data_IF_060367173735
#
_entry.id   IF_060367173735
#
_cell.length_a   1.000
_cell.length_b   1.000
_cell.length_c   1.000
_cell.angle_alpha   90.00
_cell.angle_beta   90.00
_cell.angle_gamma   90.00
#
_symmetry.space_group_name_H-M   'P 1'
#
loop_
_entity.id
_entity.type
_entity.pdbx_description
1 polymer ?
#
# COMPACT_ATOMS: atom_id res chain seq x y z
N UNK A 1 -35.05 20.17 0.03
CA UNK A 1 -33.81 20.05 1.19
C UNK A 1 -32.71 20.75 0.67
N UNK A 2 -32.23 22.17 1.74
CA UNK A 2 -31.00 22.88 1.48
C UNK A 2 -29.85 21.88 1.63
N UNK A 3 -29.03 22.14 0.77
CA UNK A 3 -27.63 21.58 0.80
C UNK A 3 -26.97 22.62 1.99
N UNK A 4 -26.42 21.77 3.25
CA UNK A 4 -25.34 22.64 4.57
C UNK A 4 -24.47 23.56 3.76
N UNK A 5 -24.54 24.52 4.13
CA UNK A 5 -23.58 25.35 3.65
C UNK A 5 -22.03 25.24 3.83
N UNK A 6 -22.29 25.09 5.31
CA UNK A 6 -20.51 24.04 5.83
C UNK A 6 -20.06 22.85 4.71
N UNK A 7 -20.94 22.05 4.38
CA UNK A 7 -20.53 20.90 2.97
C UNK A 7 -19.74 21.28 1.94
N UNK A 8 -20.59 22.59 1.54
CA UNK A 8 -19.83 23.50 0.27
C UNK A 8 -18.53 23.69 0.50
N UNK A 9 -18.35 24.13 1.66
CA UNK A 9 -16.84 24.78 2.30
C UNK A 9 -15.39 23.58 1.97
N UNK A 10 -16.43 22.58 2.58
CA UNK A 10 -15.42 21.27 2.58
C UNK A 10 -15.07 20.52 1.41
N UNK A 11 -15.28 20.86 0.28
CA UNK A 11 -15.78 20.37 -0.94
C UNK A 11 -14.31 20.72 -2.31
N UNK A 12 -13.93 21.99 -1.06
CA UNK A 12 -13.65 23.31 -2.38
C UNK A 12 -11.56 22.98 -2.51
N UNK A 13 -11.24 22.24 -1.22
CA UNK A 13 -9.96 22.11 -1.20
C UNK A 13 -9.27 21.92 -2.75
N UNK A 14 -9.68 21.30 -3.22
CA UNK A 14 -8.65 20.39 -4.93
C UNK A 14 -9.19 21.83 -5.96
N UNK A 15 -10.10 22.67 -5.54
CA UNK A 15 -10.23 23.58 -6.40
C UNK A 15 -9.28 25.35 -5.68
N UNK A 16 -9.09 25.17 -4.83
CA UNK A 16 -8.41 26.15 -3.95
C UNK A 16 -6.49 26.04 -4.55
N UNK A 17 -6.69 24.44 -4.35
CA UNK A 17 -5.26 23.91 -4.82
C UNK A 17 -4.71 24.35 -6.21
N UNK A 18 -5.85 24.20 -6.98
CA UNK A 18 -5.36 24.24 -8.71
C UNK A 18 -5.67 26.20 -8.63
N UNK A 19 -6.20 26.92 -8.21
CA UNK A 19 -6.80 28.44 -8.02
C UNK A 19 -5.33 28.82 -7.74
N UNK A 20 -4.32 28.32 -6.52
CA UNK A 20 -3.44 28.84 -6.40
C UNK A 20 -1.98 27.96 -7.44
N UNK A 21 -2.00 27.48 -8.54
CA UNK A 21 -1.17 27.12 -8.97
C UNK A 21 -0.98 24.83 -9.20
N UNK A 22 -1.86 24.73 -8.18
CA UNK A 22 -1.90 23.20 -8.26
C UNK A 22 -2.13 23.06 -9.49
N UNK A 23 -1.32 21.75 -9.65
CA UNK A 23 -2.32 20.88 -11.29
C UNK A 23 -3.30 19.50 -10.48
N UNK A 24 -3.67 18.99 -11.27
CA UNK A 24 -4.75 17.73 -11.07
C UNK A 24 -4.69 17.00 -12.10
N UNK A 25 -4.12 16.20 -12.21
CA UNK A 25 -4.10 14.73 -13.58
C UNK A 25 -4.12 13.31 -12.80
N UNK A 26 -4.80 12.74 -13.47
CA UNK A 26 -5.21 11.24 -13.19
C UNK A 26 -3.92 10.79 -13.18
N UNK A 27 -3.50 9.70 -12.65
CA UNK A 27 -1.92 8.67 -12.79
C UNK A 27 -2.58 7.60 -14.10
N UNK A 28 -2.36 7.95 -14.84
CA UNK A 28 -2.32 6.67 -16.01
C UNK A 28 -1.98 5.36 -15.52
N UNK A 29 -2.43 4.48 -15.14
CA UNK A 29 -2.07 3.08 -15.20
C UNK A 29 -1.71 2.34 -16.37
N UNK A 30 -0.64 1.47 -16.32
CA UNK A 30 0.04 0.81 -17.88
C UNK A 30 -1.26 -0.52 -17.64
N UNK A 31 -1.60 -0.58 -18.87
CA UNK A 31 -2.14 -1.82 -19.19
C UNK A 31 -1.31 -3.47 -18.23
N UNK A 32 -1.78 -4.39 -17.68
CA UNK A 32 -1.11 -5.71 -17.41
C UNK A 32 -0.78 -5.41 -15.70
N UNK A 33 -0.37 -3.90 -15.19
CA UNK A 33 -0.08 -3.85 -13.79
C UNK A 33 -1.01 -4.27 -13.32
N UNK A 34 -2.24 -3.85 -13.42
CA UNK A 34 -3.24 -4.21 -12.63
C UNK A 34 -3.98 -5.51 -12.71
N UNK A 35 -3.03 -6.06 -13.45
CA UNK A 35 -3.92 -7.86 -14.17
C UNK A 35 -5.59 -7.99 -13.75
N UNK A 36 -6.42 -6.81 -13.82
CA UNK A 36 -7.64 -6.80 -13.59
C UNK A 36 -8.17 -6.20 -11.89
N UNK A 37 -7.13 -5.97 -11.43
CA UNK A 37 -7.64 -6.05 -10.14
C UNK A 37 -7.37 -4.58 -9.27
N UNK A 38 -7.14 -4.60 -7.93
CA UNK A 38 -6.89 -3.10 -7.29
C UNK A 38 -5.38 -2.65 -7.25
N UNK A 39 -5.49 -1.07 -6.95
CA UNK A 39 -4.62 -0.34 -7.07
C UNK A 39 -4.88 0.02 -5.73
N UNK A 40 -4.05 0.20 -4.13
CA UNK A 40 -5.10 0.53 -2.94
C UNK A 40 -3.52 1.38 -2.25
N UNK A 41 -3.93 2.11 -1.76
CA UNK A 41 -3.03 3.02 -0.46
C UNK A 41 -1.80 3.75 -1.19
N UNK A 42 -1.12 4.30 -2.35
CA UNK A 42 -0.37 4.50 -2.78
C UNK A 42 0.47 5.47 -1.80
N UNK A 43 1.73 5.69 -1.66
CA UNK A 43 3.02 6.31 -0.95
C UNK A 43 3.56 7.05 -1.98
N UNK A 44 3.59 8.01 -1.74
CA UNK A 44 4.22 9.53 -2.87
C UNK A 44 5.33 9.95 -2.07
N UNK A 45 6.80 9.91 -2.65
CA UNK A 45 8.21 10.40 -2.11
C UNK A 45 8.94 11.21 -3.44
N UNK A 46 9.13 12.53 -2.76
CA UNK A 46 9.91 13.78 -3.81
C UNK A 46 11.42 13.50 -3.22
N UNK A 47 12.25 12.96 -4.58
CA UNK A 47 13.64 13.37 -4.61
C UNK A 47 14.18 14.25 -5.34
N UNK A 48 14.82 15.39 -4.52
CA UNK A 48 14.67 16.27 -5.54
C UNK A 48 13.88 16.63 -6.79
N UNK A 49 14.14 16.58 -7.85
CA UNK A 49 13.16 16.43 -9.03
C UNK A 49 12.84 15.19 -9.50
N UNK A 50 12.78 14.53 -8.81
CA UNK A 50 12.63 12.87 -8.98
C UNK A 50 11.05 12.83 -8.09
N UNK A 51 9.90 12.44 -8.80
CA UNK A 51 8.40 11.64 -8.20
C UNK A 51 8.42 10.63 -8.31
N UNK A 52 8.85 10.10 -6.78
CA UNK A 52 8.74 8.71 -6.95
C UNK A 52 7.54 7.97 -6.17
N UNK A 53 6.33 7.13 -6.39
CA UNK A 53 5.09 6.05 -6.55
C UNK A 53 5.15 4.88 -6.11
N UNK A 54 5.23 4.27 -4.48
CA UNK A 54 4.81 2.92 -4.20
C UNK A 54 3.30 3.25 -4.63
N UNK A 55 3.21 1.86 -5.35
CA UNK A 55 1.36 1.29 -5.70
C UNK A 55 1.70 0.35 -5.22
N UNK A 56 0.66 0.01 -4.15
CA UNK A 56 0.08 -1.68 -3.55
C UNK A 56 -0.50 -1.63 -4.66
N UNK A 57 -0.56 -2.92 -5.40
CA UNK A 57 -1.76 -3.96 -6.14
C UNK A 57 -1.77 -5.03 -5.44
N UNK A 58 -3.18 -5.20 -5.82
CA UNK A 58 -3.18 -6.22 -4.90
C UNK A 58 -3.81 -7.61 -5.76
N UNK A 59 -4.24 -8.80 -5.77
CA UNK A 59 -4.99 -9.62 -6.63
C UNK A 59 -6.33 -10.04 -6.10
N UNK A 60 -6.94 -9.12 -5.78
CA UNK A 60 -8.30 -8.98 -4.87
C UNK A 60 -9.04 -7.61 -4.81
N UNK A 61 -10.21 -7.79 -4.78
CA UNK A 61 -11.05 -6.21 -4.59
C UNK A 61 -11.72 -6.32 -3.30
N UNK A 62 -11.76 -5.47 -2.44
CA UNK A 62 -13.00 -5.15 -1.40
C UNK A 62 -14.17 -4.86 -2.15
N UNK A 63 -14.94 -5.35 -1.64
CA UNK A 63 -16.66 -5.05 -1.72
C UNK A 63 -17.32 -5.13 -0.79
N UNK A 64 -19.01 -4.53 -0.67
CA UNK A 64 -19.52 -4.65 0.47
C UNK A 64 -20.46 -6.18 0.22
N UNK A 65 -20.59 -6.47 1.51
CA UNK A 65 -20.91 -8.33 1.70
C UNK A 65 -22.64 -8.34 1.56
N UNK A 66 -22.87 -7.31 1.18
CA UNK A 66 -24.43 -7.33 0.54
C UNK A 66 -24.53 -7.85 -0.51
N UNK A 67 -25.63 -9.23 -0.82
CA UNK A 67 -26.14 -9.82 -1.93
C UNK A 67 -25.01 -10.57 -2.63
N UNK A 68 -24.10 -11.31 -2.37
CA UNK A 68 -22.89 -11.70 -2.76
C UNK A 68 -22.60 -13.10 -2.34
N UNK A 69 -22.26 -13.91 -3.05
CA UNK A 69 -20.88 -14.84 -3.04
C UNK A 69 -19.98 -14.38 -3.24
N UNK A 70 -19.15 -14.19 -1.74
CA UNK A 70 -18.08 -13.46 -2.15
C UNK A 70 -17.39 -14.37 -0.31
N UNK A 71 -15.84 -14.36 -0.59
CA UNK A 71 -15.13 -14.79 0.84
C UNK A 71 -15.60 -14.38 2.02
N UNK A 72 -16.39 -14.83 2.95
CA UNK A 72 -16.36 -14.84 4.22
C UNK A 72 -15.43 -13.73 4.66
N UNK A 73 -15.90 -12.62 4.56
CA UNK A 73 -14.74 -11.57 5.80
C UNK A 73 -14.84 -12.20 7.26
N UNK A 74 -13.97 -12.13 7.80
CA UNK A 74 -13.84 -12.61 10.08
C UNK A 74 -14.07 -10.62 10.18
N UNK A 75 -13.75 -9.99 9.49
CA UNK A 75 -13.75 -8.08 9.55
C UNK A 75 -14.95 -7.37 9.07
N UNK A 76 -15.96 -7.76 9.42
CA UNK A 76 -16.98 -7.10 9.20
C UNK A 76 -17.73 -7.07 7.78
N UNK A 77 -18.66 -6.19 7.75
CA UNK A 77 -19.42 -6.24 6.34
C UNK A 77 -18.85 -6.12 4.98
N UNK A 78 -17.20 -6.04 4.94
CA UNK A 78 -16.48 -6.01 3.73
C UNK A 78 -16.58 -7.39 2.97
N UNK A 79 -16.32 -8.02 2.28
CA UNK A 79 -15.50 -9.30 1.61
C UNK A 79 -14.70 -8.74 0.22
N UNK A 80 -13.82 -9.74 0.43
CA UNK A 80 -12.77 -9.75 -0.71
C UNK A 80 -13.08 -10.43 -1.75
N UNK A 81 -12.47 -9.83 -2.75
CA UNK A 81 -12.96 -10.48 -4.43
C UNK A 81 -12.27 -11.35 -4.72
N UNK A 82 -11.55 -12.32 -4.82
CA UNK A 82 -10.35 -12.79 -5.79
C UNK A 82 -11.15 -13.42 -7.33
N UNK A 83 -10.63 -13.20 -8.27
CA UNK A 83 -10.73 -13.67 -9.72
C UNK A 83 -10.92 -14.78 -9.99
N UNK A 84 -10.16 -15.90 -9.53
CA UNK A 84 -9.72 -17.18 -9.05
C UNK A 84 -9.95 -17.39 -8.17
N UNK A 85 -10.28 -18.59 -7.84
CA UNK A 85 -10.61 -19.66 -6.37
C UNK A 85 -9.45 -19.31 -5.44
N UNK A 86 -8.22 -18.65 -5.58
CA UNK A 86 -7.06 -19.04 -4.79
C UNK A 86 -7.81 -18.00 -3.51
N UNK A 87 -7.35 -18.74 -3.14
CA UNK A 87 -7.57 -17.73 -1.41
C UNK A 87 -6.55 -17.38 -0.62
N UNK A 88 -5.39 -17.03 -1.49
CA UNK A 88 -4.49 -16.11 -0.83
C UNK A 88 -5.03 -15.03 -1.57
N UNK A 89 -4.29 -13.78 -0.53
CA UNK A 89 -4.81 -12.56 -0.83
C UNK A 89 -3.35 -11.98 -0.99
N UNK A 90 -2.63 -11.47 -2.05
CA UNK A 90 -1.73 -10.91 -2.61
C UNK A 90 -1.17 -9.45 -2.72
N UNK A 91 -0.59 -9.27 -2.36
CA UNK A 91 0.18 -7.82 -1.94
C UNK A 91 1.01 -7.73 -2.78
N UNK A 92 1.50 -7.21 -3.78
CA UNK A 92 2.88 -6.95 -4.77
C UNK A 92 2.61 -5.52 -4.76
N UNK A 93 3.97 -4.56 -4.55
CA UNK A 93 4.61 -3.50 -4.46
C UNK A 93 5.55 -2.82 -6.13
N UNK A 94 4.58 -1.98 -6.31
CA UNK A 94 5.52 -1.53 -7.89
C UNK A 94 6.43 0.52 -7.36
N UNK A 95 7.10 0.35 -7.77
CA UNK A 95 7.79 1.78 -7.60
C UNK A 95 7.74 2.57 -9.18
N UNK A 96 7.55 3.89 -8.88
CA UNK A 96 6.99 4.00 -10.71
C UNK A 96 7.35 5.73 -10.45
N UNK A 97 8.04 5.86 -11.48
CA UNK A 97 8.75 7.40 -11.55
C UNK A 97 7.73 8.26 -12.61
N UNK A 98 7.62 9.11 -11.93
CA UNK A 98 6.95 10.56 -12.41
C UNK A 98 7.79 11.52 -12.59
N UNK A 99 7.18 12.19 -14.50
CA UNK A 99 7.64 13.44 -14.74
C UNK A 99 7.33 14.56 -14.17
N UNK A 100 8.15 15.26 -14.44
CA UNK A 100 7.47 17.30 -13.82
C UNK A 100 6.14 17.63 -14.07
N UNK A 101 5.43 16.85 -15.10
CA UNK A 101 3.90 16.38 -16.26
C UNK A 101 3.05 15.73 -14.61
N UNK A 102 3.42 14.81 -14.19
CA UNK A 102 3.41 14.05 -13.61
C UNK A 102 2.81 12.19 -14.70
N UNK A 103 3.44 12.56 -15.60
CA UNK A 103 3.17 11.22 -16.26
C UNK A 103 4.13 9.93 -15.59
N UNK A 104 3.70 8.91 -15.75
CA UNK A 104 4.55 7.26 -15.45
C UNK A 104 5.88 7.71 -16.65
N UNK A 105 6.78 7.41 -16.44
CA UNK A 105 7.73 7.47 -17.08
C UNK A 105 8.70 6.02 -16.83
N UNK A 106 8.83 5.66 -15.77
CA UNK A 106 8.84 3.97 -15.52
C UNK A 106 8.30 3.48 -14.44
N UNK A 107 8.38 1.84 -14.71
CA UNK A 107 7.62 1.59 -13.64
C UNK A 107 8.04 -0.01 -13.10
N UNK A 108 8.47 -0.23 -11.86
CA UNK A 108 8.98 -1.89 -12.03
C UNK A 108 8.74 -2.67 -10.53
N UNK A 109 7.96 -3.74 -10.67
CA UNK A 109 7.50 -4.25 -9.62
C UNK A 109 9.02 -4.87 -8.36
N UNK A 110 8.56 -4.44 -7.20
CA UNK A 110 9.42 -4.50 -5.91
C UNK A 110 9.96 -6.37 -6.00
N UNK A 111 10.94 -6.86 -6.22
CA UNK A 111 11.29 -8.17 -6.25
C UNK A 111 11.61 -8.51 -4.54
N UNK A 112 10.51 -8.87 -3.71
CA UNK A 112 11.23 -9.43 -2.47
C UNK A 112 11.22 -10.28 -2.28
N UNK A 113 12.48 -10.21 -1.53
CA UNK A 113 13.06 -11.55 -0.59
C UNK A 113 11.94 -12.44 0.10
N UNK A 114 12.55 -14.15 -0.71
CA UNK A 114 11.37 -15.16 -0.47
C UNK A 114 12.50 -15.88 1.04
N UNK A 115 12.34 -15.20 2.13
CA UNK A 115 12.99 -15.73 3.31
C UNK A 115 12.16 -16.38 4.33
N UNK A 116 11.30 -16.93 3.70
CA UNK A 116 10.01 -17.89 4.27
C UNK A 116 8.61 -18.18 3.42
N UNK A 117 7.89 -19.41 3.87
CA UNK A 117 6.82 -19.34 2.55
C UNK A 117 6.17 -19.02 3.66
N UNK A 118 4.61 -18.27 2.87
CA UNK A 118 3.92 -17.84 3.61
C UNK A 118 2.64 -18.45 4.57
N UNK A 119 2.55 -18.45 5.93
CA UNK A 119 1.75 -19.08 6.81
C UNK A 119 0.58 -18.41 6.95
N UNK A 120 -0.08 -17.17 6.43
CA UNK A 120 -1.63 -17.19 6.52
C UNK A 120 -2.01 -16.05 5.19
N UNK A 121 -2.98 -16.00 4.89
CA UNK A 121 -3.95 -15.82 3.65
C UNK A 121 -3.38 -14.21 3.13
N UNK A 122 -3.25 -13.88 4.31
CA UNK A 122 -2.85 -12.47 3.32
C UNK A 122 -1.36 -12.07 3.29
N UNK A 123 -1.05 -12.28 2.44
CA UNK A 123 0.43 -12.61 1.60
C UNK A 123 1.21 -11.06 1.47
N UNK A 124 2.24 -10.61 1.87
CA UNK A 124 2.94 -9.93 1.09
C UNK A 124 3.36 -8.12 1.97
N UNK A 125 4.16 -7.25 1.83
CA UNK A 125 4.08 -5.87 2.21
C UNK A 125 2.83 -4.83 2.20
N UNK A 126 2.03 -4.93 3.42
CA UNK A 126 0.77 -3.68 2.97
C UNK A 126 0.86 -2.88 3.43
N UNK A 127 0.30 -1.70 3.01
CA UNK A 127 0.22 -0.17 3.20
C UNK A 127 2.13 0.49 2.98
N UNK A 128 2.93 -0.03 2.57
CA UNK A 128 3.83 0.08 2.15
C UNK A 128 4.31 2.07 1.86
N UNK A 129 5.19 2.46 2.63
CA UNK A 129 5.37 3.91 2.58
C UNK A 129 6.83 4.15 1.95
N UNK A 130 6.96 4.42 0.75
CA UNK A 130 8.22 5.09 0.29
C UNK A 130 9.04 6.37 1.24
N UNK A 131 9.75 5.49 1.38
CA UNK A 131 10.75 6.65 2.66
C UNK A 131 12.43 6.62 1.60
N UNK A 132 13.43 7.73 2.54
CA UNK A 132 14.61 7.71 2.26
C UNK A 132 15.41 8.34 3.21
N UNK A 133 16.07 7.69 4.06
CA UNK A 133 17.33 7.46 4.72
C UNK A 133 18.71 7.30 4.12
N UNK A 134 19.56 8.25 4.81
CA UNK A 134 20.71 8.19 4.54
C UNK A 134 21.22 7.51 3.18
N UNK A 135 20.99 7.91 2.18
CA UNK A 135 20.51 8.25 0.77
C UNK A 135 20.42 6.58 0.01
N UNK A 136 19.24 5.79 0.93
CA UNK A 136 18.52 4.63 0.69
C UNK A 136 17.34 4.46 0.93
N UNK A 137 17.12 4.39 -0.52
CA UNK A 137 15.18 3.79 -0.58
C UNK A 137 14.61 2.54 0.61
N UNK A 138 13.87 3.06 1.33
CA UNK A 138 12.90 1.99 2.08
C UNK A 138 11.09 1.48 1.83
N UNK A 139 11.01 0.41 2.05
CA UNK A 139 9.19 0.43 1.98
C UNK A 139 9.09 -0.26 3.15
N UNK A 140 8.41 1.00 4.38
CA UNK A 140 7.54 0.81 5.19
C UNK A 140 6.51 0.29 5.49
N UNK A 141 6.19 -0.85 6.19
CA UNK A 141 4.85 -1.66 5.92
C UNK A 141 4.36 -2.31 7.03
N UNK A 142 2.91 -2.91 6.84
CA UNK A 142 2.69 -4.51 7.65
C UNK A 142 2.80 -5.55 6.60
N UNK A 143 3.32 -6.28 7.55
CA UNK A 143 3.56 -8.16 7.09
C UNK A 143 2.62 -9.32 7.93
N UNK A 144 1.18 -9.71 7.65
CA UNK A 144 0.50 -10.60 8.42
C UNK A 144 1.14 -12.09 7.67
N UNK A 145 1.75 -12.56 6.82
CA UNK A 145 1.96 -14.25 6.34
C UNK A 145 3.41 -14.82 7.46
N UNK A 146 3.23 -13.90 8.27
CA UNK A 146 4.86 -14.92 9.29
C UNK A 146 4.19 -15.02 10.38
N UNK A 147 2.76 -15.08 10.77
CA UNK A 147 2.12 -15.61 12.31
C UNK A 147 0.81 -16.52 11.79
N UNK A 148 0.84 -17.49 12.33
CA UNK A 148 -0.44 -18.05 12.20
C UNK A 148 -2.21 -17.70 12.54
N UNK A 149 -1.92 -16.35 13.09
CA UNK A 149 -3.22 -15.22 13.87
C UNK A 149 -3.26 -14.11 12.58
N UNK A 150 -2.74 -14.34 11.64
CA UNK A 150 -2.56 -12.59 10.88
C UNK A 150 -2.14 -11.98 11.45
N UNK A 151 -1.66 -11.64 12.47
CA UNK A 151 -1.31 -10.54 12.99
C UNK A 151 -0.36 -9.24 12.52
N UNK A 152 -0.69 -8.04 12.27
CA UNK A 152 0.17 -7.00 11.06
C UNK A 152 1.68 -7.44 12.08
N UNK A 153 2.60 -7.13 11.28
CA UNK A 153 4.11 -6.68 12.02
C UNK A 153 4.22 -5.87 11.20
N UNK A 154 5.04 -4.48 11.95
CA UNK A 154 5.89 -3.62 11.07
C UNK A 154 7.14 -3.88 10.78
N UNK A 155 7.00 -3.66 9.28
CA UNK A 155 8.42 -4.19 8.91
C UNK A 155 9.41 -2.84 7.88
N UNK A 156 10.12 -2.95 7.94
CA UNK A 156 10.99 -2.31 6.51
C UNK A 156 12.11 -2.78 5.87
N UNK A 157 11.85 -2.89 5.06
CA UNK A 157 13.03 -3.30 3.70
C UNK A 157 13.35 -2.23 3.18
N UNK A 158 15.00 -2.50 2.96
CA UNK A 158 15.70 -1.65 1.93
C UNK A 158 15.39 -2.11 0.82
N UNK A 159 15.34 -1.30 -0.31
CA UNK A 159 15.29 -1.42 -1.74
C UNK A 159 16.70 -0.56 -3.09
N UNK A 160 16.61 -1.82 -3.63
CA UNK A 160 17.59 -0.89 -4.46
C UNK A 160 17.11 -1.05 -5.82
N UNK A 161 17.00 0.55 -6.28
CA UNK A 161 16.47 1.31 -7.39
C UNK A 161 17.31 1.20 -9.05
N UNK A 162 17.32 0.29 -9.69
CA UNK A 162 17.94 0.30 -10.97
C UNK A 162 17.08 0.50 -12.18
N UNK A 163 16.73 2.27 -12.66
CA UNK A 163 16.35 2.63 -13.88
C UNK A 163 16.84 2.07 -14.98
N UNK A 164 18.23 1.97 -15.09
CA UNK A 164 18.97 1.82 -16.43
C UNK A 164 18.70 0.24 -16.93
N UNK A 165 18.11 -0.58 -15.60
CA UNK A 165 17.49 -2.34 -16.16
C UNK A 165 16.07 -2.33 -15.65
N UNK A 166 14.97 -1.29 -15.26
CA UNK A 166 14.04 -1.30 -14.99
C UNK A 166 14.09 -2.36 -14.14
N UNK A 167 14.98 -2.63 -12.92
CA UNK A 167 14.13 -3.30 -11.70
C UNK A 167 14.37 -2.51 -10.16
N UNK A 168 13.51 -2.78 -9.64
CA UNK A 168 13.02 -2.62 -7.71
C UNK A 168 13.56 -4.05 -7.01
N UNK A 169 14.40 -4.03 -6.24
CA UNK A 169 15.27 -5.25 -5.58
C UNK A 169 15.21 -5.27 -4.04
N UNK A 170 14.13 -6.02 -3.26
CA UNK A 170 14.50 -6.07 -1.84
C UNK A 170 15.72 -6.54 -1.50
N UNK A 171 16.74 -5.53 -0.68
CA UNK A 171 17.87 -6.02 -0.02
C UNK A 171 18.20 -6.70 1.08
N UNK A 172 17.56 -5.89 1.91
CA UNK A 172 17.14 -6.53 3.02
C UNK A 172 15.95 -6.19 4.02
N UNK A 173 15.36 -7.14 5.16
CA UNK A 173 14.20 -6.84 5.73
C UNK A 173 14.30 -6.97 6.96
N UNK A 174 13.92 -6.37 8.10
CA UNK A 174 13.97 -6.12 9.15
C UNK A 174 12.47 -5.80 9.97
N UNK A 175 12.12 -6.96 10.72
CA UNK A 175 10.55 -6.73 11.97
C UNK A 175 11.58 -5.09 12.77
N UNK A 176 10.61 -4.57 12.94
CA UNK A 176 10.45 -3.06 13.79
C UNK A 176 9.71 -4.14 15.05
N UNK A 177 10.52 -4.52 16.08
CA UNK A 177 10.10 -5.11 17.40
C UNK A 177 9.42 -3.91 18.16
N UNK A 178 8.67 -4.04 18.87
CA UNK A 178 8.10 -3.07 19.96
C UNK A 178 7.75 -4.01 21.42
N UNK A 179 7.96 -3.27 22.38
CA UNK A 179 7.77 -3.90 23.50
C UNK A 179 6.68 -4.68 23.92
N UNK A 180 6.45 -5.34 24.42
CA UNK A 180 4.85 -5.73 24.69
C UNK A 180 4.50 -7.15 24.12
N UNK A 181 3.48 -7.64 25.19
CA UNK A 181 3.23 -9.41 24.70
C UNK A 181 2.47 -9.35 23.54
N UNK A 182 2.16 -7.77 22.96
CA UNK A 182 1.37 -8.21 21.39
C UNK A 182 2.66 -7.42 20.58
N UNK A 183 3.23 -8.33 19.98
CA UNK A 183 4.07 -7.09 18.98
C UNK A 183 3.01 -6.23 17.95
N UNK A 184 1.48 -6.72 17.73
CA UNK A 184 0.73 -6.20 16.52
C UNK A 184 0.41 -4.58 16.50
N UNK A 185 1.11 -4.06 15.35
CA UNK A 185 0.47 -2.62 15.10
C UNK A 185 0.18 -2.37 13.64
N UNK A 186 -1.15 -1.66 14.08
CA UNK A 186 -1.48 -1.24 13.35
C UNK A 186 -1.82 -0.37 13.90
N UNK A 187 -1.55 1.12 12.86
CA UNK A 187 -1.99 2.25 12.70
C UNK A 187 -2.89 2.68 13.87
N UNK A 188 -2.63 3.21 15.06
CA UNK A 188 -3.38 3.61 16.07
C UNK A 188 -4.05 2.15 16.97
N UNK A 189 -3.76 1.41 16.84
CA UNK A 189 -4.21 0.08 17.94
C UNK A 189 -3.05 0.30 19.48
N UNK A 190 -2.84 1.43 20.26
CA UNK A 190 -1.95 0.92 21.00
C UNK A 190 -2.30 -0.34 21.60
N UNK A 191 -1.44 -0.82 22.33
CA UNK A 191 -1.74 -2.04 22.97
C UNK A 191 -2.23 -1.86 23.98
N UNK A 192 -3.44 -2.70 24.70
CA UNK A 192 -4.29 -2.64 25.43
C UNK A 192 -3.85 -2.96 26.56
N UNK A 193 -3.43 -1.85 27.14
CA UNK A 193 -2.41 -1.55 28.76
C UNK A 193 -3.66 -2.29 29.41
N UNK A 194 -3.13 -3.79 30.04
CA UNK A 194 -3.45 -4.32 31.07
C UNK A 194 -3.13 -3.37 32.18
N UNK A 195 -3.71 -2.61 32.61
CA UNK A 195 -3.00 -1.56 33.94
C UNK A 195 -3.63 -2.80 35.08
N UNK A 196 -2.24 -3.02 35.53
CA UNK A 196 -2.38 -3.43 37.46
C UNK A 196 -2.42 -2.68 38.04
#
# INVERSE_FOLDING_TARGET
MGLNPARLRAMNMVQKAVEHGGKLAPLVIPKGLTRGTGLMNPSVFVDGDDILVNLRHVNYTLVHAENSQRFPSKWGPLAYLHPEKDMRLVTENYICKLDTNLSMTHYSHVEMLKLHEPIWEFVGLEDARLVKWEDKFYLIGVRRDTTTTGEGRMEYSQIDIDWANSTVKEITRVRIPVPGPNESYLFGSAPSGSGT
#
